data_IF_312311170692
#
_entry.id   IF_312311170692
#
_cell.length_a   1.000
_cell.length_b   1.000
_cell.length_c   1.000
_cell.angle_alpha   90.00
_cell.angle_beta   90.00
_cell.angle_gamma   90.00
#
_symmetry.space_group_name_H-M   'P 1'
#
loop_
_entity.id
_entity.type
_entity.pdbx_description
1 polymer ?
#
# COMPACT_ATOMS: atom_id res chain seq x y z
N UNK A 1 28.33 -12.27 29.55
CA UNK A 1 28.27 -13.28 27.95
C UNK A 1 26.80 -13.77 27.95
N UNK A 2 25.89 -14.48 28.53
CA UNK A 2 24.60 -15.07 27.77
C UNK A 2 23.26 -13.46 27.60
N UNK A 3 23.84 -12.97 29.22
CA UNK A 3 22.98 -11.56 28.82
C UNK A 3 23.18 -10.62 27.70
N UNK A 4 24.83 -10.45 27.19
CA UNK A 4 25.41 -9.41 26.19
C UNK A 4 24.65 -10.38 24.75
N UNK A 5 24.87 -12.30 24.71
CA UNK A 5 23.97 -12.97 23.92
C UNK A 5 22.61 -12.64 23.27
N UNK A 6 21.80 -12.48 24.68
CA UNK A 6 20.44 -11.74 24.33
C UNK A 6 19.98 -10.82 23.84
N UNK A 7 21.00 -9.54 24.42
CA UNK A 7 20.86 -8.10 23.91
C UNK A 7 21.04 -8.42 22.60
N UNK A 8 22.26 -9.14 21.93
CA UNK A 8 22.49 -8.87 21.06
C UNK A 8 21.73 -9.45 19.80
N UNK A 9 20.79 -10.47 20.24
CA UNK A 9 19.85 -11.45 19.12
C UNK A 9 18.26 -10.78 19.37
N UNK A 10 18.52 -9.76 20.17
CA UNK A 10 17.00 -9.13 20.59
C UNK A 10 17.48 -8.30 19.54
N UNK A 11 17.99 -7.29 19.70
CA UNK A 11 18.67 -6.00 18.80
C UNK A 11 18.48 -6.38 17.52
N UNK A 12 19.07 -7.80 17.14
CA UNK A 12 19.00 -8.93 15.43
C UNK A 12 17.80 -8.15 15.30
N UNK A 13 16.83 -9.47 15.86
CA UNK A 13 15.84 -9.22 15.84
C UNK A 13 14.77 -8.39 15.14
N UNK A 14 14.50 -7.61 15.85
CA UNK A 14 14.30 -6.01 16.05
C UNK A 14 14.81 -5.23 14.93
N UNK A 15 16.02 -5.33 14.40
CA UNK A 15 16.51 -4.99 12.80
C UNK A 15 15.67 -5.67 12.05
N UNK A 16 15.70 -6.84 11.66
CA UNK A 16 15.31 -7.21 11.07
C UNK A 16 13.64 -7.36 10.94
N UNK A 17 12.48 -7.57 11.91
CA UNK A 17 11.46 -7.14 11.88
C UNK A 17 11.37 -5.73 11.27
N UNK A 18 11.97 -4.83 11.61
CA UNK A 18 11.55 -3.81 10.93
C UNK A 18 11.93 -3.37 9.28
N UNK A 19 13.20 -4.04 9.04
CA UNK A 19 13.56 -4.40 7.50
C UNK A 19 12.17 -5.65 6.73
N UNK A 20 12.17 -6.15 7.50
CA UNK A 20 10.60 -6.73 6.93
C UNK A 20 9.32 -6.57 6.58
N UNK A 21 8.97 -5.33 7.73
CA UNK A 21 7.84 -4.65 7.84
C UNK A 21 8.18 -3.57 6.36
N UNK A 22 9.40 -2.46 6.96
CA UNK A 22 9.52 -1.37 5.79
C UNK A 22 9.39 -2.25 3.99
N UNK A 23 10.09 -3.40 3.68
CA UNK A 23 10.11 -4.17 2.57
C UNK A 23 8.65 -4.43 2.46
N UNK A 24 7.40 -4.62 3.34
CA UNK A 24 6.31 -5.04 2.98
C UNK A 24 5.65 -3.96 2.52
N UNK A 25 5.54 -2.73 3.39
CA UNK A 25 5.18 -1.79 2.98
C UNK A 25 5.69 -0.59 1.79
N UNK A 26 6.82 -1.30 1.32
CA UNK A 26 7.39 -0.38 -0.05
C UNK A 26 6.84 -1.21 -1.21
N UNK A 27 5.97 -2.13 -0.75
CA UNK A 27 5.08 -3.04 -1.88
C UNK A 27 3.42 -2.54 -1.94
N UNK A 28 3.07 -1.56 -1.33
CA UNK A 28 1.72 -0.98 -0.85
C UNK A 28 1.76 0.07 -1.76
N UNK A 29 1.10 0.25 -3.44
CA UNK A 29 1.22 1.50 -3.86
C UNK A 29 0.32 2.57 -3.11
N UNK A 30 -1.10 2.16 -2.79
CA UNK A 30 -1.70 3.03 -1.72
C UNK A 30 -2.04 2.75 -0.88
N UNK A 31 -2.60 3.53 0.28
CA UNK A 31 -2.64 3.53 1.63
C UNK A 31 -3.98 2.73 2.12
N UNK A 32 -4.97 3.67 1.57
CA UNK A 32 -6.62 3.45 2.22
C UNK A 32 -7.34 3.87 0.30
N UNK A 33 -7.99 2.63 -0.21
CA UNK A 33 -8.38 3.05 -1.30
C UNK A 33 -10.07 3.16 -0.99
N UNK A 34 -10.75 4.02 -1.53
CA UNK A 34 -12.09 4.28 -1.22
C UNK A 34 -12.71 4.11 -2.84
N UNK A 35 -13.73 2.62 -2.84
CA UNK A 35 -14.35 2.23 -3.95
C UNK A 35 -15.67 3.02 -3.96
N UNK A 36 -15.74 3.86 -4.85
CA UNK A 36 -17.47 4.75 -5.29
C UNK A 36 -18.30 3.69 -5.83
N UNK A 37 -19.47 3.14 -5.64
CA UNK A 37 -20.20 2.35 -6.36
C UNK A 37 -21.65 2.86 -6.99
N UNK A 38 -21.74 4.31 -5.78
CA UNK A 38 -22.78 5.11 -6.50
C UNK A 38 -22.32 6.18 -7.84
N UNK A 39 -23.44 6.09 -8.59
CA UNK A 39 -23.05 7.34 -9.76
C UNK A 39 -22.46 8.49 -8.89
N UNK A 40 -22.17 9.55 -9.15
CA UNK A 40 -21.81 10.67 -8.82
C UNK A 40 -21.15 11.44 -10.08
N UNK A 41 -21.88 12.59 -10.47
CA UNK A 41 -21.55 13.72 -11.08
C UNK A 41 -20.22 13.77 -10.56
N UNK A 42 -19.29 14.66 -11.63
CA UNK A 42 -17.85 14.59 -11.79
C UNK A 42 -17.33 16.16 -10.86
N UNK A 43 -18.62 16.99 -10.13
CA UNK A 43 -18.86 17.44 -9.04
C UNK A 43 -18.48 17.51 -8.09
N UNK A 44 -19.07 15.84 -7.82
CA UNK A 44 -19.35 15.33 -5.85
C UNK A 44 -18.26 14.42 -5.85
N UNK A 45 -17.55 14.07 -7.01
CA UNK A 45 -16.51 13.40 -7.10
C UNK A 45 -15.24 14.54 -6.38
N UNK A 46 -14.69 15.63 -7.35
CA UNK A 46 -14.32 16.56 -6.77
C UNK A 46 -14.38 16.85 -5.47
N UNK A 47 -16.07 17.05 -5.55
CA UNK A 47 -16.20 17.88 -3.65
C UNK A 47 -16.22 16.46 -2.65
N UNK A 48 -15.82 15.54 -2.82
CA UNK A 48 -15.64 14.10 -2.11
C UNK A 48 -14.13 14.90 -1.72
N UNK A 49 -13.15 14.85 -2.81
CA UNK A 49 -11.76 15.04 -2.58
C UNK A 49 -11.67 16.36 -1.56
N UNK A 50 -12.14 17.43 -1.78
CA UNK A 50 -11.99 18.89 -1.35
C UNK A 50 -12.60 18.43 0.20
N UNK A 51 -13.56 17.73 0.44
CA UNK A 51 -13.84 17.32 2.04
C UNK A 51 -12.97 16.59 2.37
N UNK A 52 -12.05 15.85 1.99
CA UNK A 52 -11.30 15.10 2.84
C UNK A 52 -9.68 16.09 2.93
N UNK A 53 -9.94 16.96 1.85
CA UNK A 53 -8.78 17.53 2.13
C UNK A 53 -8.50 19.05 2.74
N UNK A 54 -9.68 19.33 3.31
CA UNK A 54 -9.90 20.92 2.89
C UNK A 54 -11.11 20.78 4.59
N UNK A 55 -11.01 20.97 5.66
CA UNK A 55 -9.55 21.70 6.30
C UNK A 55 -9.28 19.69 6.08
N UNK A 56 -7.13 19.91 6.06
CA UNK A 56 -6.67 18.73 5.96
C UNK A 56 -6.54 17.64 7.02
N UNK A 57 -7.32 16.92 6.81
CA UNK A 57 -7.24 15.30 7.89
C UNK A 57 -5.58 14.93 8.18
N UNK A 58 -5.36 15.40 10.02
CA UNK A 58 -4.00 14.46 10.19
C UNK A 58 -3.80 13.19 9.99
N UNK A 59 -2.08 13.22 9.51
CA UNK A 59 -1.74 11.77 9.28
C UNK A 59 -2.22 11.71 7.49
N UNK A 60 -2.82 12.64 6.80
CA UNK A 60 -2.98 12.21 5.46
C UNK A 60 -2.56 13.19 4.42
N UNK A 61 -1.15 12.75 3.77
CA UNK A 61 -0.36 13.65 2.76
C UNK A 61 -0.72 14.38 1.63
N UNK A 62 -1.89 13.14 1.13
CA UNK A 62 -2.39 13.28 -0.37
C UNK A 62 -3.58 12.34 -0.63
N UNK A 63 -4.34 13.20 -1.53
CA UNK A 63 -5.57 12.32 -1.73
C UNK A 63 -5.74 12.92 -3.26
N UNK A 64 -6.16 11.42 -4.13
CA UNK A 64 -6.20 12.09 -5.34
C UNK A 64 -7.92 11.01 -5.65
N UNK A 65 -8.22 11.89 -6.61
CA UNK A 65 -9.39 10.26 -7.65
C UNK A 65 -8.55 9.66 -9.00
N UNK A 66 -8.90 8.70 -8.95
CA UNK A 66 -8.70 7.92 -10.36
C UNK A 66 -9.96 7.07 -11.11
N UNK A 67 -10.37 7.31 -12.60
CA UNK A 67 -11.45 6.54 -12.85
C UNK A 67 -10.95 6.05 -13.68
N UNK A 68 -11.36 4.40 -14.03
CA UNK A 68 -11.53 3.76 -14.94
C UNK A 68 -12.15 2.71 -15.82
N UNK A 69 -12.60 3.20 -17.09
CA UNK A 69 -13.49 2.30 -17.96
C UNK A 69 -12.82 1.66 -19.22
N UNK A 70 -13.34 0.31 -19.43
CA UNK A 70 -12.75 -0.75 -20.06
C UNK A 70 -13.41 -0.17 -21.71
N UNK A 71 -12.92 -0.27 -22.44
CA UNK A 71 -13.71 -0.04 -24.20
C UNK A 71 -12.92 -0.88 -25.22
N UNK A 72 -13.21 -1.19 -26.71
CA UNK A 72 -12.72 -1.97 -27.49
C UNK A 72 -12.82 -0.62 -28.26
N UNK A 73 -11.65 -0.40 -29.18
CA UNK A 73 -11.52 0.62 -30.36
C UNK A 73 -11.05 -0.19 -31.65
N UNK A 74 -11.21 0.02 -32.46
CA UNK A 74 -10.66 0.09 -33.93
C UNK A 74 -8.74 -0.06 -33.99
N UNK A 75 -7.68 -0.58 -34.29
CA UNK A 75 -6.87 -0.19 -34.05
C UNK A 75 -6.73 0.30 -36.07
N UNK A 76 -6.16 2.18 -36.15
CA UNK A 76 -5.94 2.24 -37.21
C UNK A 76 -5.31 1.47 -38.11
N UNK A 77 -4.10 1.09 -38.02
CA UNK A 77 -2.86 0.25 -38.80
C UNK A 77 -3.77 -1.14 -39.45
N UNK A 78 -4.37 -1.70 -38.01
CA UNK A 78 -4.93 -3.25 -38.85
C UNK A 78 -6.11 -3.36 -38.78
N UNK A 79 -7.03 -2.12 -38.44
CA UNK A 79 -8.37 -2.19 -38.09
C UNK A 79 -9.18 -3.76 -37.54
N UNK A 80 -8.46 -4.17 -36.49
CA UNK A 80 -8.70 -4.87 -35.45
C UNK A 80 -8.96 -4.18 -34.27
N UNK A 81 -10.35 -4.98 -33.80
CA UNK A 81 -10.92 -4.41 -32.47
C UNK A 81 -9.88 -4.69 -31.52
N UNK A 82 -9.10 -3.90 -30.53
CA UNK A 82 -8.52 -4.20 -29.17
C UNK A 82 -8.75 -3.19 -28.04
N UNK A 83 -9.00 -4.33 -26.90
CA UNK A 83 -9.32 -3.67 -25.61
C UNK A 83 -8.74 -2.44 -25.27
N UNK A 84 -9.30 -1.57 -24.58
CA UNK A 84 -7.90 -0.71 -23.63
C UNK A 84 -9.06 -0.26 -22.10
N UNK A 85 -7.58 -0.32 -21.61
CA UNK A 85 -8.45 0.52 -20.47
C UNK A 85 -7.88 1.50 -20.47
N UNK A 86 -8.76 2.53 -20.07
CA UNK A 86 -9.04 4.11 -20.35
C UNK A 86 -9.05 4.67 -18.66
N UNK A 87 -7.57 5.27 -18.07
CA UNK A 87 -7.65 5.45 -16.57
C UNK A 87 -7.21 7.17 -16.99
N UNK A 88 -8.27 7.36 -16.30
CA UNK A 88 -8.41 9.60 -15.97
C UNK A 88 -7.55 9.93 -15.29
N UNK A 89 -6.29 10.29 -14.74
CA UNK A 89 -5.54 10.82 -13.32
C UNK A 89 -5.97 12.48 -13.64
N UNK A 90 -5.76 13.19 -12.43
CA UNK A 90 -6.15 14.65 -11.79
C UNK A 90 -4.45 15.19 -12.64
N UNK A 91 -4.41 16.16 -13.19
CA UNK A 91 -2.93 16.65 -13.18
C UNK A 91 -2.17 16.82 -11.35
N UNK A 92 -2.83 16.56 -10.66
CA UNK A 92 -2.02 16.98 -9.09
C UNK A 92 -1.41 15.07 -8.65
N UNK A 93 -1.89 14.34 -9.85
CA UNK A 93 -1.79 13.02 -9.31
C UNK A 93 -0.33 12.45 -8.90
N UNK A 94 0.00 11.62 -8.41
CA UNK A 94 1.50 11.47 -8.26
C UNK A 94 1.89 10.41 -9.02
N UNK A 95 1.11 9.87 -9.84
CA UNK A 95 1.20 8.63 -11.06
C UNK A 95 2.10 9.68 -12.49
N UNK A 96 1.81 10.80 -12.35
CA UNK A 96 3.18 11.35 -12.92
C UNK A 96 4.15 11.31 -12.41
N UNK A 97 4.24 11.10 -11.09
CA UNK A 97 5.73 10.99 -10.61
C UNK A 97 6.29 10.14 -10.90
N UNK A 98 5.54 8.52 -11.25
CA UNK A 98 6.48 7.55 -12.20
C UNK A 98 6.57 7.17 -13.30
N UNK A 99 5.97 8.38 -13.69
CA UNK A 99 6.06 8.13 -15.57
C UNK A 99 6.42 8.93 -16.36
N UNK A 100 7.12 8.20 -16.89
CA UNK A 100 8.59 8.79 -18.09
C UNK A 100 8.01 8.88 -18.84
N UNK A 101 8.01 10.29 -20.38
CA UNK A 101 7.01 10.33 -21.23
C UNK A 101 8.74 9.95 -22.26
N UNK A 102 8.06 8.71 -22.95
CA UNK A 102 9.62 8.44 -24.14
C UNK A 102 9.49 8.80 -25.40
N UNK A 103 8.23 9.19 -25.79
CA UNK A 103 7.75 9.88 -27.01
C UNK A 103 6.50 10.97 -26.89
N UNK A 104 6.82 11.70 -27.60
CA UNK A 104 5.49 12.64 -27.89
C UNK A 104 6.00 13.91 -26.91
N UNK A 105 4.34 14.71 -26.45
CA UNK A 105 3.94 15.88 -25.46
C UNK A 105 4.12 15.83 -23.83
N UNK A 106 4.82 16.34 -23.70
CA UNK A 106 4.79 16.49 -22.26
C UNK A 106 3.73 16.72 -21.26
N UNK A 107 2.46 17.04 -21.97
CA UNK A 107 1.42 17.19 -20.60
C UNK A 107 0.31 16.60 -22.51
N UNK A 108 -0.68 16.26 -21.30
CA UNK A 108 -2.28 15.97 -21.97
C UNK A 108 -3.11 17.39 -22.05
N UNK A 109 -3.65 17.72 -23.08
CA UNK A 109 -5.01 18.27 -23.40
C UNK A 109 -6.34 17.21 -23.32
N UNK A 110 -7.41 18.38 -23.52
CA UNK A 110 -8.67 17.84 -23.70
C UNK A 110 -8.85 16.55 -24.87
N UNK A 111 -9.11 15.44 -24.64
CA UNK A 111 -9.22 14.20 -25.32
C UNK A 111 -7.89 13.40 -26.43
N UNK A 112 -6.97 13.67 -25.08
CA UNK A 112 -5.61 13.28 -25.79
C UNK A 112 -5.11 12.58 -24.79
N UNK A 113 -4.00 11.18 -25.20
CA UNK A 113 -4.03 10.47 -24.67
C UNK A 113 -2.47 9.76 -24.38
N UNK A 114 -1.89 9.31 -23.28
CA UNK A 114 -0.66 8.50 -23.53
C UNK A 114 -1.04 7.38 -23.32
N UNK A 115 -0.23 6.51 -24.27
CA UNK A 115 -0.09 5.39 -24.54
C UNK A 115 0.83 4.34 -23.72
N UNK A 116 0.87 3.45 -23.01
CA UNK A 116 1.75 2.98 -21.74
C UNK A 116 2.93 1.78 -23.11
N UNK A 117 3.97 1.91 -22.84
CA UNK A 117 4.92 1.29 -23.83
C UNK A 117 5.20 -0.53 -23.99
N UNK A 118 4.47 -0.91 -22.67
CA UNK A 118 4.13 -2.54 -22.50
C UNK A 118 3.00 -2.73 -22.69
N UNK A 119 2.30 -1.99 -22.95
CA UNK A 119 0.52 -2.57 -24.22
C UNK A 119 0.84 -3.27 -24.65
N UNK A 120 0.24 -4.56 -25.08
CA UNK A 120 0.06 -5.74 -26.01
C UNK A 120 0.18 -4.67 -27.35
N UNK A 121 -1.36 -3.70 -27.63
CA UNK A 121 -1.13 -2.98 -29.56
C UNK A 121 -0.04 -2.40 -29.44
N UNK A 122 0.90 -1.82 -28.73
CA UNK A 122 1.37 -1.05 -28.83
C UNK A 122 2.58 -0.75 -30.13
N UNK A 123 2.69 -1.15 -30.61
CA UNK A 123 3.08 -1.46 -32.14
C UNK A 123 2.52 -1.23 -33.61
N UNK A 124 1.21 -1.13 -32.71
CA UNK A 124 0.22 -0.67 -34.03
C UNK A 124 -0.41 0.55 -33.56
N UNK A 125 0.26 1.08 -33.14
CA UNK A 125 0.22 2.83 -32.65
C UNK A 125 0.84 3.92 -33.30
N UNK A 126 0.78 4.74 -33.73
CA UNK A 126 1.50 5.98 -33.78
C UNK A 126 1.35 7.63 -33.42
N UNK A 127 1.74 8.25 -33.09
CA UNK A 127 1.64 9.63 -32.01
C UNK A 127 0.77 10.46 -33.39
N UNK A 128 -0.35 10.29 -32.95
CA UNK A 128 -1.00 11.37 -33.47
C UNK A 128 -2.45 10.53 -34.46
N UNK A 129 -2.33 8.73 -33.82
CA UNK A 129 -3.37 8.19 -34.06
C UNK A 129 -4.49 8.83 -33.58
N UNK A 130 -5.71 8.55 -34.06
CA UNK A 130 -7.10 8.76 -33.30
C UNK A 130 -8.05 7.44 -33.15
N UNK A 131 -7.84 7.19 -31.72
CA UNK A 131 -8.77 5.98 -31.23
C UNK A 131 -10.25 6.50 -31.27
N UNK A 132 -11.48 5.74 -31.67
CA UNK A 132 -12.55 5.99 -31.46
C UNK A 132 -13.13 4.81 -30.37
N UNK A 133 -13.70 5.24 -29.44
CA UNK A 133 -14.45 4.35 -28.75
C UNK A 133 -15.92 5.21 -28.28
N UNK A 134 -17.27 3.70 -28.47
CA UNK A 134 -18.83 4.28 -28.59
C UNK A 134 -18.75 3.38 -27.02
N UNK A 135 -19.06 4.07 -26.24
CA UNK A 135 -19.22 4.07 -24.73
C UNK A 135 -20.42 4.04 -24.36
N UNK A 136 -21.09 2.57 -24.39
CA UNK A 136 -22.58 2.70 -24.67
C UNK A 136 -23.06 2.17 -23.00
N UNK A 137 -24.04 2.98 -22.35
CA UNK A 137 -24.45 2.30 -20.99
C UNK A 137 -26.12 2.48 -21.52
N UNK A 138 -26.31 1.45 -20.34
CA UNK A 138 -27.83 0.37 -21.11
C UNK A 138 -28.42 -0.23 -19.11
N UNK A 139 -29.58 -0.13 -19.41
CA UNK A 139 -30.12 -1.20 -18.35
C UNK A 139 -31.35 -1.87 -19.38
N UNK A 140 -31.22 -3.18 -18.87
CA UNK A 140 -32.46 -3.83 -19.86
C UNK A 140 -32.84 -4.86 -18.31
N UNK A 141 -33.85 -4.49 -17.70
CA UNK A 141 -34.84 -4.82 -16.70
C UNK A 141 -36.33 -5.37 -16.93
N UNK A 142 -36.45 -6.84 -17.03
CA UNK A 142 -37.77 -7.20 -17.68
C UNK A 142 -38.61 -6.42 -18.92
N UNK A 143 -39.55 -5.95 -19.12
CA UNK A 143 -40.51 -5.43 -19.83
C UNK A 143 -40.72 -4.10 -20.01
N UNK A 144 -39.08 -3.52 -19.41
CA UNK A 144 -39.04 -1.81 -19.63
C UNK A 144 -38.23 -1.75 -20.89
N UNK A 145 -38.65 -0.91 -22.04
CA UNK A 145 -37.85 -0.24 -23.17
C UNK A 145 -36.48 -0.19 -22.27
N UNK A 146 -35.39 -0.45 -23.38
CA UNK A 146 -34.19 -0.09 -23.02
C UNK A 146 -33.71 1.41 -23.39
N UNK A 147 -33.18 1.77 -22.40
CA UNK A 147 -32.98 3.47 -22.23
C UNK A 147 -31.51 3.12 -22.53
N UNK A 148 -31.06 3.29 -23.74
CA UNK A 148 -29.29 2.99 -24.09
C UNK A 148 -28.91 4.54 -24.30
N UNK A 149 -27.84 4.88 -23.92
CA UNK A 149 -27.53 6.03 -24.12
C UNK A 149 -25.80 5.63 -24.56
N UNK A 150 -25.31 6.29 -26.10
CA UNK A 150 -23.98 5.96 -26.45
C UNK A 150 -23.20 7.36 -26.16
N UNK A 151 -22.31 7.45 -25.86
CA UNK A 151 -21.21 8.76 -26.05
C UNK A 151 -20.13 8.48 -26.42
N UNK A 152 -19.62 8.96 -27.71
CA UNK A 152 -18.92 8.55 -28.16
C UNK A 152 -17.41 9.52 -27.82
N UNK A 153 -16.15 8.93 -27.79
CA UNK A 153 -15.28 9.25 -26.83
C UNK A 153 -13.88 8.93 -28.03
N UNK A 154 -13.49 9.93 -28.59
CA UNK A 154 -11.96 10.24 -29.56
C UNK A 154 -10.95 10.51 -28.96
N UNK A 155 -10.34 9.59 -28.43
CA UNK A 155 -8.61 9.99 -27.92
C UNK A 155 -7.40 10.14 -29.17
N UNK A 156 -6.85 11.37 -29.42
CA UNK A 156 -5.63 11.52 -30.12
C UNK A 156 -4.35 10.76 -29.25
N UNK A 157 -3.83 9.89 -29.81
CA UNK A 157 -2.56 9.45 -29.12
C UNK A 157 -1.29 10.54 -29.25
N UNK A 158 -0.88 10.83 -27.88
CA UNK A 158 -0.27 11.94 -27.84
C UNK A 158 1.39 11.78 -27.43
N UNK A 159 1.38 10.98 -27.23
CA UNK A 159 2.52 10.21 -26.80
C UNK A 159 2.39 9.07 -25.96
N UNK A 160 4.30 8.15 -25.74
CA UNK A 160 4.64 6.70 -25.19
C UNK A 160 4.91 7.17 -24.02
N UNK A 161 4.76 6.61 -22.84
CA UNK A 161 5.36 6.82 -21.65
C UNK A 161 6.07 5.25 -21.11
N UNK A 162 6.65 5.15 -20.38
CA UNK A 162 7.37 4.14 -19.46
C UNK A 162 6.57 4.90 -17.99
N UNK A 163 6.28 3.46 -17.64
CA UNK A 163 5.28 3.65 -16.00
C UNK A 163 6.08 2.39 -15.02
N UNK A 164 6.63 3.42 -13.96
CA UNK A 164 7.02 2.61 -13.26
C UNK A 164 6.19 1.63 -12.45
N UNK A 165 6.71 0.31 -11.87
CA UNK A 165 6.13 -0.70 -11.76
C UNK A 165 4.66 -0.34 -10.47
N UNK A 166 5.01 0.64 -8.98
CA UNK A 166 4.26 0.74 -8.28
C UNK A 166 3.16 2.31 -9.08
N UNK A 167 3.48 2.59 -9.74
CA UNK A 167 2.18 3.94 -10.68
C UNK A 167 1.53 2.71 -11.43
N UNK A 168 2.27 1.45 -12.06
CA UNK A 168 1.75 0.91 -12.94
C UNK A 168 0.28 -0.30 -12.45
N UNK A 169 0.84 -0.44 -11.03
CA UNK A 169 -0.45 -1.41 -10.13
C UNK A 169 -1.19 0.05 -9.98
N UNK A 170 -1.26 1.32 -9.32
CA UNK A 170 -2.29 2.36 -9.54
C UNK A 170 -3.01 2.44 -10.93
N UNK A 171 -2.26 2.03 -12.16
CA UNK A 171 -3.18 2.28 -13.04
C UNK A 171 -4.55 1.32 -13.41
N UNK A 172 -3.94 0.00 -13.13
CA UNK A 172 -4.55 -1.01 -13.00
C UNK A 172 -5.37 -1.39 -11.78
N UNK A 173 -5.25 -0.38 -10.79
CA UNK A 173 -6.20 -0.66 -9.59
C UNK A 173 -5.90 -2.19 -8.94
N UNK A 174 -5.09 -2.60 -9.20
CA UNK A 174 -4.20 -3.85 -8.29
C UNK A 174 -3.01 -3.24 -7.20
N UNK A 175 -4.66 -3.06 -6.43
CA UNK A 175 -3.76 -2.48 -4.62
C UNK A 175 -2.99 -3.57 -3.53
N UNK A 176 -3.54 -4.76 -4.22
CA UNK A 176 -3.31 -5.85 -3.25
C UNK A 176 -2.67 -7.24 -3.71
N UNK A 177 -2.29 -7.26 -4.90
CA UNK A 177 -2.04 -8.42 -5.76
C UNK A 177 -0.58 -8.53 -5.60
N UNK A 178 0.01 -9.50 -4.64
CA UNK A 178 1.32 -10.56 -4.86
C UNK A 178 1.48 -11.24 -6.08
N UNK A 179 0.67 -11.14 -7.55
CA UNK A 179 0.71 -11.84 -8.30
C UNK A 179 2.25 -12.00 -8.24
N UNK A 180 2.57 -13.43 -9.19
CA UNK A 180 4.12 -13.91 -9.37
C UNK A 180 4.77 -12.75 -10.81
N UNK A 181 5.64 -12.59 -10.27
CA UNK A 181 6.11 -11.63 -11.37
C UNK A 181 5.96 -11.56 -12.93
N UNK A 182 5.69 -13.10 -13.42
CA UNK A 182 5.85 -13.29 -14.81
C UNK A 182 4.24 -13.53 -15.13
N UNK A 183 3.46 -13.40 -14.60
CA UNK A 183 1.67 -13.04 -14.99
C UNK A 183 2.01 -11.76 -15.91
N UNK A 184 2.06 -11.42 -16.60
CA UNK A 184 2.06 -10.43 -17.70
C UNK A 184 0.97 -10.30 -18.24
N UNK A 185 -0.04 -9.99 -17.20
CA UNK A 185 -1.77 -9.47 -18.13
C UNK A 185 -1.05 -8.88 -19.49
N UNK A 186 -1.52 -9.17 -20.23
CA UNK A 186 -1.81 -8.50 -21.98
C UNK A 186 -2.81 -7.63 -21.61
N UNK A 187 -2.94 -6.10 -21.48
CA UNK A 187 -3.74 -5.32 -21.12
C UNK A 187 -3.33 -3.89 -22.25
N UNK A 188 -4.03 -3.41 -22.73
CA UNK A 188 -3.85 -1.79 -23.16
C UNK A 188 -4.45 -0.84 -22.43
N UNK A 189 -3.33 0.12 -21.73
CA UNK A 189 -3.65 1.40 -21.13
C UNK A 189 -3.51 2.37 -21.48
N UNK A 190 -4.20 3.44 -21.85
CA UNK A 190 -4.56 4.39 -22.48
C UNK A 190 -4.43 5.39 -20.93
N UNK A 191 -4.32 6.55 -20.79
CA UNK A 191 -4.05 7.75 -19.90
C UNK A 191 -4.45 8.80 -20.16
N UNK A 192 -5.43 9.44 -19.83
CA UNK A 192 -6.21 10.83 -20.06
C UNK A 192 -6.19 11.51 -19.13
N UNK A 193 -6.25 12.90 -19.22
CA UNK A 193 -6.42 14.17 -18.20
C UNK A 193 -8.07 13.90 -17.21
N UNK A 194 -7.49 13.40 -16.84
CA UNK A 194 -9.55 13.86 -15.78
C UNK A 194 -10.20 14.33 -15.73
N UNK A 195 -9.74 15.63 -15.31
CA UNK A 195 -10.43 17.13 -14.88
C UNK A 195 -11.51 17.34 -17.15
N UNK A 196 -10.29 17.13 -17.94
CA UNK A 196 -10.52 17.93 -18.98
C UNK A 196 -11.24 16.71 -20.17
N UNK A 197 -11.02 15.72 -19.49
CA UNK A 197 -11.30 14.08 -20.63
C UNK A 197 -13.00 13.28 -19.74
N UNK A 198 -12.68 12.37 -18.68
CA UNK A 198 -13.27 11.77 -18.38
C UNK A 198 -14.37 12.40 -17.24
N UNK A 199 -13.93 13.68 -16.57
CA UNK A 199 -15.07 14.25 -15.84
C UNK A 199 -16.64 14.76 -17.01
N UNK A 200 -16.33 14.88 -18.11
CA UNK A 200 -16.83 15.05 -19.52
C UNK A 200 -18.08 13.79 -19.56
N UNK A 201 -16.92 12.44 -19.59
CA UNK A 201 -17.54 11.52 -20.05
C UNK A 201 -18.96 10.83 -18.75
N UNK A 202 -18.55 11.10 -17.75
CA UNK A 202 -19.04 11.13 -16.20
C UNK A 202 -20.50 11.47 -16.08
N UNK A 203 -19.68 12.76 -16.67
CA UNK A 203 -21.29 13.77 -16.10
C UNK A 203 -21.98 13.69 -17.77
N UNK A 204 -21.69 13.06 -18.77
CA UNK A 204 -22.73 12.66 -19.64
C UNK A 204 -23.85 11.30 -19.35
N UNK A 205 -23.58 11.15 -18.44
CA UNK A 205 -24.84 10.13 -18.20
C UNK A 205 -25.17 9.91 -17.15
N UNK A 206 -27.17 10.35 -16.98
CA UNK A 206 -28.04 10.90 -16.17
C UNK A 206 -27.84 9.86 -14.78
N UNK A 207 -27.74 10.00 -13.87
CA UNK A 207 -27.77 9.27 -12.46
C UNK A 207 -28.65 8.41 -12.45
N UNK A 208 -29.86 7.92 -13.21
CA UNK A 208 -30.68 7.01 -14.00
C UNK A 208 -30.23 5.31 -14.07
N UNK A 209 -29.21 5.76 -14.50
CA UNK A 209 -28.04 4.36 -14.97
C UNK A 209 -27.50 3.91 -13.66
N UNK A 210 -28.09 2.29 -13.58
CA UNK A 210 -28.20 1.67 -12.06
C UNK A 210 -26.79 1.11 -11.70
N UNK A 211 -25.60 1.11 -12.84
CA UNK A 211 -24.46 1.00 -12.68
C UNK A 211 -23.56 1.76 -13.31
N UNK A 212 -22.34 2.16 -12.39
CA UNK A 212 -21.14 2.91 -12.99
C UNK A 212 -20.57 2.54 -14.05
N UNK A 213 -20.81 2.63 -15.20
CA UNK A 213 -19.40 2.38 -16.20
C UNK A 213 -18.15 2.26 -15.82
N UNK A 214 -17.93 3.65 -15.38
CA UNK A 214 -16.95 4.27 -15.54
C UNK A 214 -16.72 4.03 -13.56
N UNK A 215 -15.39 2.90 -13.23
CA UNK A 215 -14.79 3.05 -11.60
C UNK A 215 -14.53 3.74 -11.31
N UNK A 216 -14.81 4.10 -10.19
CA UNK A 216 -14.20 5.39 -9.27
C UNK A 216 -13.06 5.17 -8.22
N UNK A 217 -11.81 5.27 -8.05
CA UNK A 217 -11.62 5.17 -6.89
C UNK A 217 -11.12 6.58 -6.47
N UNK A 218 -10.86 6.79 -4.96
CA UNK A 218 -10.40 7.63 -4.07
C UNK A 218 -9.36 6.90 -3.91
N UNK A 219 -8.03 7.62 -3.89
CA UNK A 219 -6.92 6.82 -3.14
C UNK A 219 -6.49 8.03 -2.14
N UNK A 220 -5.81 7.41 -0.99
CA UNK A 220 -5.48 8.03 -0.10
C UNK A 220 -4.08 7.66 0.77
N UNK A 221 -3.07 8.59 0.86
CA UNK A 221 -1.80 8.42 0.89
C UNK A 221 -1.33 8.83 2.35
N UNK A 222 -0.86 8.11 3.05
CA UNK A 222 -0.74 8.59 4.50
C UNK A 222 0.79 8.99 4.89
N UNK A 223 0.66 9.32 5.80
CA UNK A 223 2.41 9.55 6.37
C UNK A 223 2.65 9.27 6.93
N UNK A 224 3.36 7.82 7.15
CA UNK A 224 3.72 6.51 6.93
C UNK A 224 4.81 6.68 8.27
N UNK A 225 5.68 7.81 8.12
CA UNK A 225 6.69 7.70 9.59
C UNK A 225 6.28 8.61 10.42
N UNK A 226 4.84 9.20 10.53
CA UNK A 226 4.29 10.08 12.11
C UNK A 226 3.15 8.66 11.86
N UNK A 227 2.38 7.58 11.64
CA UNK A 227 1.27 6.93 11.89
C UNK A 227 1.79 5.61 12.34
N UNK A 228 3.12 4.75 11.84
CA UNK A 228 3.05 3.67 11.79
C UNK A 228 4.93 3.60 12.56
N UNK A 229 4.49 3.25 14.05
CA UNK A 229 5.46 2.87 14.79
C UNK A 229 5.91 1.34 14.88
N UNK A 230 6.68 0.48 14.26
CA UNK A 230 6.98 -0.72 14.46
C UNK A 230 7.10 -1.55 15.61
N UNK A 231 6.93 -0.89 17.07
CA UNK A 231 7.09 -1.69 18.59
C UNK A 231 5.80 -1.39 19.04
N UNK A 232 5.01 -0.60 18.43
CA UNK A 232 3.36 -0.18 18.79
C UNK A 232 2.41 -0.13 17.60
N UNK A 233 2.38 -1.66 16.98
CA UNK A 233 1.58 -2.45 15.78
C UNK A 233 0.17 -1.87 16.50
N UNK A 234 -0.45 -1.82 17.27
CA UNK A 234 -1.57 -1.67 17.99
C UNK A 234 -2.10 -0.03 18.12
N UNK A 235 -1.15 0.29 18.45
CA UNK A 235 -1.74 2.01 18.64
C UNK A 235 -1.18 2.35 17.22
N UNK A 236 -0.61 2.01 16.20
CA UNK A 236 -0.60 2.15 14.59
C UNK A 236 -1.87 2.06 13.96
N UNK A 237 -2.40 0.55 14.63
CA UNK A 237 -3.78 0.46 13.33
C UNK A 237 -4.86 1.17 14.67
N UNK A 238 -5.09 1.67 15.57
CA UNK A 238 -6.01 2.37 16.39
C UNK A 238 -5.84 4.36 15.35
N UNK A 239 -4.30 4.63 15.12
CA UNK A 239 -4.41 5.30 14.01
C UNK A 239 -5.01 5.29 13.20
N UNK A 240 -4.43 4.54 12.07
CA UNK A 240 -5.44 3.85 11.18
C UNK A 240 -6.55 4.05 10.90
N UNK A 241 -7.24 3.56 11.72
CA UNK A 241 -8.85 3.19 11.94
C UNK A 241 -9.17 4.63 12.27
N UNK A 242 -9.20 5.71 13.27
CA UNK A 242 -9.17 7.24 13.46
C UNK A 242 -9.52 7.78 12.07
N UNK A 243 -8.42 7.79 11.45
CA UNK A 243 -8.36 8.31 10.20
C UNK A 243 -9.08 7.73 8.95
N UNK A 244 -9.03 6.44 8.86
CA UNK A 244 -10.12 5.99 8.26
C UNK A 244 -11.57 6.22 8.40
N UNK A 245 -11.80 6.49 9.40
CA UNK A 245 -12.83 6.87 10.21
C UNK A 245 -13.86 8.65 9.85
N UNK A 246 -12.15 8.90 10.00
CA UNK A 246 -12.68 10.72 9.63
C UNK A 246 -13.12 10.66 7.69
N UNK A 247 -12.09 10.20 7.34
CA UNK A 247 -12.58 9.79 5.55
C UNK A 247 -13.69 9.85 5.36
N UNK A 248 -14.34 8.36 5.96
CA UNK A 248 -15.63 7.86 5.98
C UNK A 248 -16.62 9.05 6.10
N UNK A 249 -16.34 9.60 7.50
CA UNK A 249 -17.79 10.45 8.13
C UNK A 249 -17.53 11.86 6.87
N UNK A 250 -16.31 12.17 6.40
CA UNK A 250 -16.35 13.09 5.30
C UNK A 250 -17.20 12.58 3.82
N UNK A 251 -16.40 11.72 3.33
CA UNK A 251 -17.39 11.10 1.67
C UNK A 251 -18.96 10.90 2.07
N UNK A 252 -19.49 10.41 3.48
CA UNK A 252 -20.91 10.17 3.39
C UNK A 252 -21.72 11.46 3.59
N UNK A 253 -20.90 12.53 3.75
CA UNK A 253 -21.30 13.96 3.92
C UNK A 253 -22.07 14.55 2.27
N UNK A 254 -21.37 13.70 1.40
CA UNK A 254 -21.20 13.97 -0.26
C UNK A 254 -22.13 12.63 -0.75
N UNK A 255 -21.41 11.41 -0.93
CA UNK A 255 -22.52 10.18 -1.21
C UNK A 255 -22.55 9.29 0.26
N UNK A 256 -23.76 9.43 0.46
CA UNK A 256 -23.99 8.52 1.85
C UNK A 256 -24.18 7.24 1.78
N UNK A 257 -24.41 6.51 0.36
CA UNK A 257 -24.15 5.13 0.33
C UNK A 257 -23.34 4.59 -0.92
N UNK A 258 -23.41 3.56 -1.08
CA UNK A 258 -22.40 2.77 -2.11
C UNK A 258 -20.81 3.03 -2.04
N UNK A 259 -19.79 3.16 -0.87
CA UNK A 259 -19.04 3.62 -0.31
C UNK A 259 -18.57 2.18 0.10
N UNK A 260 -17.16 1.81 -1.03
CA UNK A 260 -16.19 0.68 0.05
C UNK A 260 -14.83 0.80 0.23
N UNK A 261 -14.59 0.60 1.52
CA UNK A 261 -12.92 1.00 1.85
C UNK A 261 -12.43 -0.37 2.05
N UNK A 262 -11.18 -0.29 1.26
CA UNK A 262 -9.76 -1.20 1.64
C UNK A 262 -9.12 -0.52 2.08
N UNK A 263 -8.27 -1.13 2.90
CA UNK A 263 -6.97 -0.71 3.62
C UNK A 263 -6.03 -1.37 3.51
N UNK A 264 -5.22 -1.38 2.42
CA UNK A 264 -3.86 -1.91 2.37
C UNK A 264 -2.89 -1.94 3.77
N UNK A 265 -2.91 -0.94 4.42
CA UNK A 265 -1.89 -0.56 4.85
C UNK A 265 -1.97 -1.13 6.32
N UNK A 266 -3.61 -1.44 6.71
CA UNK A 266 -4.12 -1.99 7.84
C UNK A 266 -3.66 -3.38 7.52
N UNK A 267 -3.75 -3.63 6.69
CA UNK A 267 -4.13 -5.17 5.91
C UNK A 267 -2.57 -5.55 6.22
N UNK A 268 -1.90 -5.19 5.70
CA UNK A 268 -0.01 -5.35 5.91
C UNK A 268 0.04 -5.57 7.44
N UNK A 269 -0.06 -4.20 8.14
CA UNK A 269 0.41 -4.30 9.38
C UNK A 269 -0.16 -5.02 10.12
N UNK A 270 -1.32 -5.80 10.18
CA UNK A 270 -1.91 -6.88 10.70
C UNK A 270 -1.00 -8.33 10.60
N UNK A 271 -1.01 -8.36 9.16
CA UNK A 271 0.03 -9.37 8.91
C UNK A 271 1.21 -9.55 9.48
N UNK A 272 1.81 -7.95 9.75
CA UNK A 272 3.38 -8.10 9.87
C UNK A 272 3.05 -8.25 11.91
N UNK A 273 1.83 -8.03 12.14
CA UNK A 273 1.63 -8.30 14.09
C UNK A 273 1.32 -9.60 14.08
N UNK A 274 1.25 -10.93 12.88
CA UNK A 274 0.83 -12.27 13.37
C UNK A 274 2.47 -12.54 13.19
N UNK A 275 3.17 -12.38 11.92
CA UNK A 275 4.85 -12.62 11.95
C UNK A 275 5.56 -12.47 13.48
N UNK A 276 5.25 -10.95 13.79
CA UNK A 276 6.08 -10.45 15.34
C UNK A 276 5.86 -11.12 16.21
N UNK A 277 4.45 -11.41 16.35
CA UNK A 277 4.19 -12.50 17.72
C UNK A 277 4.80 -13.78 17.43
N UNK A 278 4.54 -14.25 16.18
CA UNK A 278 5.59 -15.78 15.95
C UNK A 278 6.99 -15.77 15.99
N UNK A 279 7.65 -14.65 15.69
CA UNK A 279 9.09 -14.44 15.63
C UNK A 279 9.13 -14.16 17.56
N UNK A 280 8.07 -13.72 18.22
CA UNK A 280 8.95 -13.72 19.53
C UNK A 280 9.06 -14.83 20.24
N UNK A 281 7.75 -15.74 20.26
CA UNK A 281 7.33 -16.55 20.18
C UNK A 281 8.52 -17.88 19.83
N UNK A 282 9.33 -17.97 18.70
CA UNK A 282 10.33 -18.61 18.07
C UNK A 282 11.29 -18.49 18.93
N UNK A 283 11.75 -17.33 19.12
CA UNK A 283 12.92 -16.86 19.66
C UNK A 283 12.80 -17.31 21.83
N UNK A 284 11.36 -16.95 22.04
CA UNK A 284 11.55 -17.75 23.43
C UNK A 284 11.89 -19.22 23.21
N UNK A 285 11.46 -19.95 22.64
CA UNK A 285 11.74 -21.60 22.19
C UNK A 285 13.00 -21.77 22.29
N UNK A 286 13.27 -21.00 20.98
CA UNK A 286 15.02 -21.36 20.66
C UNK A 286 16.20 -20.96 21.18
N UNK A 287 15.93 -19.59 22.14
CA UNK A 287 16.65 -19.01 23.10
C UNK A 287 16.74 -19.74 25.06
N UNK A 288 15.66 -20.94 24.94
CA UNK A 288 15.39 -21.68 26.15
C UNK A 288 17.25 -22.40 26.63
N UNK A 289 17.49 -23.32 25.51
CA UNK A 289 18.25 -24.20 25.73
C UNK A 289 19.69 -23.55 26.20
N UNK A 290 19.73 -22.37 25.15
CA UNK A 290 20.76 -21.33 25.51
C UNK A 290 21.30 -21.37 27.12
N UNK A 291 19.67 -20.66 27.24
CA UNK A 291 19.42 -20.28 29.36
C UNK A 291 20.22 -21.36 29.83
N UNK A 292 19.26 -22.56 29.73
CA UNK A 292 19.47 -24.09 30.71
C UNK A 292 21.48 -23.97 30.74
N UNK A 293 21.81 -23.72 29.59
CA UNK A 293 23.36 -24.06 29.50
C UNK A 293 24.35 -23.10 30.01
N UNK A 294 23.88 -21.67 29.98
CA UNK A 294 24.64 -20.51 30.80
C UNK A 294 24.29 -20.60 32.36
N UNK A 295 22.81 -21.33 32.91
CA UNK A 295 22.83 -21.48 34.25
C UNK A 295 23.43 -22.49 34.57
N UNK A 296 23.70 -23.74 33.83
CA UNK A 296 24.17 -24.97 34.03
C UNK A 296 26.15 -25.28 34.47
N UNK A 297 26.59 -24.13 33.31
CA UNK A 297 27.89 -23.68 33.19
C UNK A 297 28.12 -22.68 34.14
N UNK A 298 27.40 -21.90 34.66
CA UNK A 298 27.06 -20.99 36.05
C UNK A 298 27.72 -21.56 36.79
N UNK A 299 26.29 -22.49 37.46
CA UNK A 299 26.53 -23.16 38.42
C UNK A 299 27.59 -24.37 38.57
N UNK A 300 28.31 -24.54 37.71
CA UNK A 300 29.43 -25.58 37.27
C UNK A 300 30.43 -24.76 37.43
N UNK A 301 30.84 -23.69 37.33
CA UNK A 301 32.32 -23.07 37.72
C UNK A 301 32.11 -22.55 38.97
N UNK A 302 30.67 -22.05 39.19
CA UNK A 302 30.52 -21.23 40.83
C UNK A 302 31.37 -22.80 41.54
N UNK A 303 30.75 -23.83 41.25
CA UNK A 303 31.11 -24.79 42.05
C UNK A 303 32.53 -25.32 42.39
N UNK A 304 33.09 -25.16 40.79
CA UNK A 304 34.70 -25.48 40.67
C UNK A 304 35.20 -24.22 41.53
N UNK A 305 34.87 -23.39 41.10
CA UNK A 305 35.45 -22.25 41.97
C UNK A 305 35.48 -22.38 43.39
N UNK A 306 34.33 -22.45 44.29
CA UNK A 306 34.22 -22.58 45.44
C UNK A 306 35.14 -23.57 45.85
N UNK A 307 35.18 -24.90 45.03
CA UNK A 307 35.78 -26.50 45.49
C UNK A 307 37.32 -26.00 45.74
N UNK A 308 38.12 -25.16 44.31
CA UNK A 308 39.49 -24.79 44.33
C UNK A 308 39.68 -24.03 45.49
N UNK A 309 38.85 -22.72 46.15
CA UNK A 309 39.34 -21.57 46.98
C UNK A 309 38.82 -22.47 48.27
N UNK A 310 38.04 -23.42 48.79
CA UNK A 310 37.58 -24.31 49.63
C UNK A 310 38.14 -23.99 51.38
N UNK A 311 39.88 -24.49 50.76
CA UNK A 311 40.58 -24.23 51.74
C UNK A 311 40.82 -22.85 52.11
N UNK A 312 40.95 -21.88 51.35
CA UNK A 312 40.96 -20.32 51.73
C UNK A 312 39.91 -20.07 52.32
N UNK A 313 38.52 -20.35 51.47
CA UNK A 313 37.39 -19.42 52.23
C UNK A 313 37.30 -19.93 54.13
N UNK A 314 38.11 -21.45 54.30
CA UNK A 314 37.72 -22.23 55.34
C UNK A 314 38.71 -21.25 56.89
N UNK A 315 39.91 -21.27 56.21
CA UNK A 315 40.96 -20.53 57.06
C UNK A 315 40.62 -18.99 57.28
N UNK A 316 39.84 -18.10 56.22
CA UNK A 316 39.19 -16.48 56.38
C UNK A 316 38.19 -17.00 57.74
N UNK A 317 37.48 -17.96 57.36
CA UNK A 317 36.03 -18.06 58.12
C UNK A 317 36.41 -18.48 59.65
N UNK A 318 37.72 -19.52 59.69
CA UNK A 318 38.46 -19.21 61.54
C UNK A 318 39.14 -18.09 61.55
N UNK A 319 39.51 -17.10 61.12
CA UNK A 319 39.93 -15.95 60.86
C UNK A 319 39.18 -15.08 61.61
N UNK A 320 37.91 -15.32 61.64
CA UNK A 320 37.03 -14.15 61.73
C UNK A 320 36.13 -13.74 61.10
N UNK A 321 36.71 -13.75 59.75
CA UNK A 321 35.58 -13.31 58.49
C UNK A 321 34.13 -13.56 58.59
N UNK A 322 33.44 -12.47 58.14
CA UNK A 322 32.25 -13.18 57.76
C UNK A 322 31.44 -13.02 56.79
N UNK A 323 30.55 -14.05 56.61
CA UNK A 323 30.42 -14.48 54.95
C UNK A 323 29.84 -13.51 53.96
N UNK A 324 29.50 -12.90 54.44
CA UNK A 324 28.95 -11.23 53.45
C UNK A 324 30.42 -10.65 53.26
N UNK A 325 31.34 -10.77 54.32
CA UNK A 325 32.80 -9.55 53.85
C UNK A 325 33.63 -10.84 53.05
N UNK A 326 33.87 -11.72 52.90
CA UNK A 326 34.32 -12.98 51.92
C UNK A 326 33.43 -12.92 50.46
N UNK A 327 32.25 -12.46 50.70
CA UNK A 327 31.25 -12.36 49.72
C UNK A 327 31.60 -11.18 48.83
N UNK A 328 31.70 -10.07 49.37
CA UNK A 328 32.49 -8.54 48.83
C UNK A 328 33.76 -8.67 48.18
N UNK A 329 34.54 -9.29 49.23
CA UNK A 329 36.16 -9.56 49.02
C UNK A 329 36.07 -10.49 47.67
N UNK A 330 35.25 -11.49 47.35
CA UNK A 330 35.44 -12.14 46.35
C UNK A 330 34.82 -11.79 44.96
N UNK A 331 33.57 -10.75 45.25
CA UNK A 331 33.02 -10.41 44.39
C UNK A 331 33.71 -9.04 43.62
N UNK A 332 34.81 -8.82 44.75
CA UNK A 332 35.65 -7.50 44.19
C UNK A 332 37.03 -8.01 43.47
N UNK A 333 37.02 -8.93 43.30
CA UNK A 333 38.59 -9.68 42.97
C UNK A 333 38.13 -10.26 41.37
N UNK A 334 36.73 -10.10 40.80
CA UNK A 334 36.75 -10.47 39.72
C UNK A 334 36.62 -9.51 39.28
#
# INVERSE_FOLDING_TARGET
MASTFFAGVNIGADTLAKEVLDRQLSQIPVDIRVHLTSILSSNNLTRIVDEIVNPGIEGVTHVELISRLYEDALLPASNKSASFRIVGILKSSRVYDGLTVVEGAPSLEENETYVWIGSENVKELEVGDVLRFNITTGWTYGDMKPHQKTVILNLTVKGFVDVEEQTLKILRGYYYEVRPLNYRVKENILIVDWEKTLAKIIDAYPEEFKWGYVSTDILIFLDRESIINCWDIDGSLERIDAIKSQVLNRIHRVAPGGVYVSDHLKSTLMSFRFISQGMRLSFIITSLPVFFIAWYMGTTVSDVSYNLRRREIGLLLTKGFSRSQLLRMFLGEA
#
